data_IF_677175212133
#
_entry.id   IF_677175212133
#
_cell.length_a   1.000
_cell.length_b   1.000
_cell.length_c   1.000
_cell.angle_alpha   90.00
_cell.angle_beta   90.00
_cell.angle_gamma   90.00
#
_symmetry.space_group_name_H-M   'P 1'
#
loop_
_entity.id
_entity.type
_entity.pdbx_description
1 polymer ?
#
# COMPACT_ATOMS: atom_id res chain seq x y z
N UNK A 1 -74.84 -49.70 -9.96
CA UNK A 1 -76.13 -50.24 -9.17
C UNK A 1 -75.80 -49.56 -7.87
N UNK A 2 -76.91 -48.54 -7.47
CA UNK A 2 -76.92 -48.26 -5.99
C UNK A 2 -75.80 -47.35 -5.15
N UNK A 3 -76.89 -46.29 -5.32
CA UNK A 3 -75.88 -44.90 -4.63
C UNK A 3 -76.07 -45.20 -3.00
N UNK A 4 -75.34 -43.89 -2.59
CA UNK A 4 -75.95 -44.37 -1.02
C UNK A 4 -75.34 -42.08 -0.67
N UNK A 5 -76.29 -41.22 -0.77
CA UNK A 5 -75.92 -40.18 -0.29
C UNK A 5 -75.32 -40.01 1.53
N UNK A 6 -74.79 -39.19 1.67
CA UNK A 6 -74.73 -38.80 3.18
C UNK A 6 -74.69 -37.65 3.37
N UNK A 7 -75.11 -36.83 3.83
CA UNK A 7 -75.18 -35.81 4.16
C UNK A 7 -73.90 -35.11 5.21
N UNK A 8 -73.51 -34.30 5.28
CA UNK A 8 -72.15 -33.70 6.32
C UNK A 8 -72.60 -32.21 6.61
N UNK A 9 -72.53 -31.63 7.86
CA UNK A 9 -73.00 -30.68 8.28
C UNK A 9 -72.05 -29.59 8.10
N UNK A 10 -72.50 -28.54 7.39
CA UNK A 10 -71.19 -27.19 7.33
C UNK A 10 -71.21 -27.14 8.76
N UNK A 11 -70.21 -26.82 9.49
CA UNK A 11 -69.91 -26.35 10.04
C UNK A 11 -69.60 -24.99 9.89
N UNK A 12 -70.28 -23.58 10.28
CA UNK A 12 -69.08 -22.46 9.82
C UNK A 12 -68.36 -22.13 10.52
N UNK A 13 -66.94 -22.18 10.61
CA UNK A 13 -65.70 -21.72 11.55
C UNK A 13 -65.36 -20.03 11.02
N UNK A 14 -65.23 -19.43 12.32
CA UNK A 14 -65.06 -17.32 11.88
C UNK A 14 -63.53 -17.77 11.87
N UNK A 15 -62.90 -18.01 10.79
CA UNK A 15 -61.79 -17.25 11.02
C UNK A 15 -61.45 -16.08 11.54
N UNK A 16 -61.05 -15.90 12.43
CA UNK A 16 -60.60 -14.53 12.58
C UNK A 16 -59.66 -14.00 12.01
N UNK A 17 -59.67 -13.17 11.37
CA UNK A 17 -57.45 -12.58 10.54
C UNK A 17 -57.60 -11.70 11.38
N UNK A 18 -56.21 -12.57 11.93
CA UNK A 18 -55.61 -11.91 13.29
C UNK A 18 -54.83 -11.27 11.60
N UNK A 19 -54.64 -9.32 11.68
CA UNK A 19 -53.97 -8.80 10.40
C UNK A 19 -52.99 -8.49 11.40
N UNK A 20 -51.77 -9.22 11.18
CA UNK A 20 -50.34 -8.71 11.08
C UNK A 20 -50.13 -7.66 10.87
N UNK A 21 -50.72 -6.61 11.17
CA UNK A 21 -50.07 -5.46 10.84
C UNK A 21 -48.65 -5.10 10.95
N UNK A 22 -47.70 -5.47 10.40
CA UNK A 22 -46.38 -5.57 10.01
C UNK A 22 -46.30 -4.39 10.62
N UNK A 23 -45.52 -3.70 11.61
CA UNK A 23 -44.65 -2.85 11.99
C UNK A 23 -43.51 -2.61 11.16
N UNK A 24 -43.47 -2.03 9.64
CA UNK A 24 -42.45 -1.73 9.46
C UNK A 24 -41.58 -0.71 10.27
N UNK A 25 -40.63 -1.42 11.29
CA UNK A 25 -39.61 -0.69 11.48
C UNK A 25 -39.33 0.21 10.82
N UNK A 26 -39.46 1.37 10.74
CA UNK A 26 -38.69 2.69 10.09
C UNK A 26 -37.33 2.23 11.22
N UNK A 27 -36.44 2.43 10.57
CA UNK A 27 -34.55 2.47 11.02
C UNK A 27 -34.66 3.58 11.00
N UNK A 28 -35.01 4.62 12.19
CA UNK A 28 -34.82 5.91 12.35
C UNK A 28 -33.12 5.93 12.47
N UNK A 29 -32.89 6.04 11.43
CA UNK A 29 -31.57 6.85 11.79
C UNK A 29 -31.18 7.40 12.82
N UNK A 30 -31.00 6.96 14.04
CA UNK A 30 -31.06 8.14 15.08
C UNK A 30 -29.72 9.08 14.62
N UNK A 31 -29.92 10.05 14.07
CA UNK A 31 -28.83 11.07 13.97
C UNK A 31 -28.21 11.67 15.35
N UNK A 32 -26.87 11.78 15.75
CA UNK A 32 -26.23 12.10 16.58
C UNK A 32 -26.26 13.34 16.57
N UNK A 33 -26.11 14.35 16.96
CA UNK A 33 -25.34 15.70 16.75
C UNK A 33 -23.90 16.08 17.10
N UNK A 34 -23.45 15.60 18.15
CA UNK A 34 -22.17 15.35 17.86
C UNK A 34 -21.30 14.00 17.23
N UNK A 35 -19.64 14.30 16.86
CA UNK A 35 -18.83 13.28 16.25
C UNK A 35 -17.74 13.35 17.46
N UNK A 36 -17.26 12.11 17.82
CA UNK A 36 -16.35 12.07 18.80
C UNK A 36 -14.94 11.41 17.83
N UNK A 37 -13.97 12.58 17.76
CA UNK A 37 -13.03 12.30 16.96
C UNK A 37 -11.35 12.16 17.82
N UNK A 38 -10.39 12.41 16.98
CA UNK A 38 -9.12 12.55 17.75
C UNK A 38 -8.92 14.04 18.72
N UNK A 39 -9.56 14.59 18.34
CA UNK A 39 -9.19 16.30 18.79
C UNK A 39 -10.49 16.44 19.65
N UNK A 40 -11.01 15.43 20.17
CA UNK A 40 -12.27 15.65 20.98
C UNK A 40 -13.57 15.24 20.46
N UNK A 41 -14.67 15.96 21.18
CA UNK A 41 -15.89 16.16 21.10
C UNK A 41 -17.04 16.92 20.29
N UNK A 42 -17.28 17.01 19.30
CA UNK A 42 -17.39 18.23 18.25
C UNK A 42 -19.23 18.34 17.86
N UNK A 43 -20.24 18.79 17.87
CA UNK A 43 -20.91 19.34 17.20
C UNK A 43 -20.41 19.36 15.43
N UNK A 44 -21.52 18.61 14.67
CA UNK A 44 -21.69 18.75 13.32
C UNK A 44 -21.66 20.21 12.90
N UNK A 45 -21.00 20.35 12.31
CA UNK A 45 -20.61 21.72 11.35
C UNK A 45 -19.77 22.94 12.62
N UNK A 46 -19.36 22.57 13.30
CA UNK A 46 -19.16 23.54 14.72
C UNK A 46 -17.78 23.88 14.04
N UNK A 47 -17.63 25.47 14.01
CA UNK A 47 -16.52 26.75 13.64
C UNK A 47 -15.78 26.30 14.03
N UNK A 48 -15.78 26.26 15.88
CA UNK A 48 -14.84 25.86 16.36
C UNK A 48 -13.55 24.70 16.38
N UNK A 49 -14.21 23.47 15.41
CA UNK A 49 -13.26 22.41 15.52
C UNK A 49 -12.30 22.87 14.43
N UNK A 50 -11.03 22.25 15.22
CA UNK A 50 -9.88 22.54 14.53
C UNK A 50 -9.93 22.48 12.74
N UNK A 51 -9.60 23.18 12.13
CA UNK A 51 -9.26 22.88 10.27
C UNK A 51 -8.04 22.35 10.54
N UNK A 52 -7.80 21.37 9.39
CA UNK A 52 -7.05 20.80 8.68
C UNK A 52 -5.49 22.27 8.34
N UNK A 53 -4.33 21.35 8.49
CA UNK A 53 -3.09 22.29 7.97
C UNK A 53 -3.42 22.44 6.77
N UNK A 54 -2.99 23.56 6.70
CA UNK A 54 -2.94 24.34 5.30
C UNK A 54 -1.57 23.61 4.43
N UNK A 55 -1.63 23.00 3.17
CA UNK A 55 -0.07 22.92 2.47
C UNK A 55 -0.31 23.20 0.99
N UNK A 56 0.73 23.30 0.51
CA UNK A 56 1.09 23.25 -1.19
C UNK A 56 0.96 22.15 -1.67
N UNK A 57 0.47 21.62 -2.43
CA UNK A 57 0.48 20.21 -3.12
C UNK A 57 1.34 20.13 -4.21
N UNK A 58 2.01 18.87 -4.10
CA UNK A 58 2.88 18.26 -4.89
C UNK A 58 2.66 18.77 -6.58
N UNK A 59 3.36 18.41 -7.61
CA UNK A 59 2.97 18.68 -8.78
C UNK A 59 3.43 17.29 -9.40
N UNK A 60 2.51 16.68 -10.76
CA UNK A 60 2.34 15.92 -11.29
C UNK A 60 4.01 15.65 -11.94
N UNK A 61 4.33 14.46 -12.03
CA UNK A 61 5.71 14.14 -12.79
C UNK A 61 5.32 13.68 -14.51
N UNK A 62 6.11 14.10 -15.67
CA UNK A 62 6.09 13.42 -16.49
C UNK A 62 7.37 12.72 -16.99
N UNK A 63 7.31 11.78 -18.33
CA UNK A 63 8.46 11.24 -18.56
C UNK A 63 9.54 11.95 -18.52
N UNK A 64 10.05 13.03 -18.81
CA UNK A 64 11.10 14.31 -19.09
C UNK A 64 11.39 15.07 -17.65
N UNK A 65 10.41 15.02 -16.63
CA UNK A 65 10.52 16.27 -15.60
C UNK A 65 9.62 15.46 -14.61
N UNK A 66 10.77 15.23 -13.26
CA UNK A 66 10.20 14.96 -12.19
C UNK A 66 9.97 16.34 -11.60
N UNK A 67 8.14 15.82 -10.54
CA UNK A 67 7.18 16.58 -10.13
C UNK A 67 7.73 17.05 -9.02
N UNK A 68 7.51 18.27 -8.30
CA UNK A 68 7.49 18.11 -6.99
C UNK A 68 6.63 17.55 -5.65
N UNK A 69 7.62 17.65 -4.44
CA UNK A 69 6.64 17.44 -3.34
C UNK A 69 5.85 18.14 -2.86
N UNK A 70 4.56 17.47 -2.39
CA UNK A 70 3.88 18.40 -1.24
C UNK A 70 5.10 19.06 -0.27
N UNK A 71 4.02 20.35 0.23
CA UNK A 71 5.21 21.01 0.75
C UNK A 71 5.60 20.46 2.86
N UNK A 72 4.95 19.80 3.05
CA UNK A 72 5.51 18.84 4.26
C UNK A 72 5.56 17.67 3.93
N UNK A 73 5.76 17.09 2.72
CA UNK A 73 6.79 16.04 2.72
C UNK A 73 8.25 15.92 2.81
N UNK A 74 8.98 15.04 3.33
CA UNK A 74 10.39 14.76 3.43
C UNK A 74 10.88 14.58 2.73
N UNK A 75 11.72 15.26 1.63
CA UNK A 75 12.18 14.74 0.73
C UNK A 75 13.40 14.18 0.23
N UNK A 76 13.33 12.74 0.31
CA UNK A 76 14.50 11.54 0.12
C UNK A 76 15.56 11.67 -0.81
N UNK A 77 15.09 12.40 -2.10
CA UNK A 77 15.58 12.46 -3.12
C UNK A 77 14.95 13.26 -4.37
N UNK A 78 16.08 14.24 -4.06
CA UNK A 78 14.98 15.82 -5.27
C UNK A 78 16.02 15.34 -6.99
N UNK A 79 17.25 14.84 -7.12
CA UNK A 79 17.79 14.42 -8.39
C UNK A 79 19.34 15.14 -8.43
N UNK A 80 19.61 15.57 -6.96
CA UNK A 80 20.78 16.51 -6.45
C UNK A 80 22.50 15.37 -6.18
N UNK A 81 21.62 14.81 -5.26
CA UNK A 81 22.92 14.04 -4.61
C UNK A 81 22.13 12.58 -3.89
N UNK A 82 23.16 11.90 -3.27
CA UNK A 82 22.76 10.48 -1.83
C UNK A 82 22.69 11.10 -0.39
N UNK A 83 22.71 12.23 -0.41
CA UNK A 83 22.74 12.91 1.41
C UNK A 83 21.83 12.14 2.49
N UNK A 84 20.92 11.79 1.78
CA UNK A 84 19.97 11.36 2.83
C UNK A 84 20.25 9.77 2.67
N UNK A 85 21.03 9.15 2.21
CA UNK A 85 21.53 7.68 2.17
C UNK A 85 22.83 7.39 2.30
N UNK A 86 22.54 5.81 2.21
CA UNK A 86 23.73 5.26 2.88
C UNK A 86 23.78 3.66 2.59
N UNK A 87 25.02 3.07 2.92
CA UNK A 87 24.69 1.68 2.30
C UNK A 87 24.26 1.25 3.82
N UNK A 88 24.27 -0.32 3.86
CA UNK A 88 23.43 -0.75 4.75
C UNK A 88 24.18 -0.97 6.32
N UNK A 89 25.70 -1.19 5.95
CA UNK A 89 26.81 -0.65 7.10
C UNK A 89 26.63 0.54 7.49
N UNK A 90 26.07 1.49 6.69
CA UNK A 90 25.99 3.10 7.98
C UNK A 90 27.51 3.93 7.10
N UNK A 91 27.94 3.41 5.76
CA UNK A 91 28.74 4.26 4.68
C UNK A 91 27.96 4.91 4.02
N UNK A 92 28.87 5.73 3.14
CA UNK A 92 28.37 6.44 1.72
C UNK A 92 27.17 5.24 0.56
N UNK A 93 26.45 5.60 0.24
CA UNK A 93 25.62 5.29 -0.79
C UNK A 93 26.68 5.22 -1.68
N UNK A 94 27.04 3.84 -2.81
CA UNK A 94 27.82 3.93 -4.10
C UNK A 94 26.53 4.05 -4.94
N UNK A 95 25.81 4.27 -5.09
CA UNK A 95 24.69 4.44 -6.41
C UNK A 95 25.14 5.44 -7.25
N UNK A 96 25.27 5.67 -8.57
CA UNK A 96 25.18 6.96 -9.08
C UNK A 96 24.20 7.82 -9.47
N UNK A 97 24.66 9.23 -9.32
CA UNK A 97 23.44 10.36 -9.62
C UNK A 97 24.22 11.22 -10.86
N UNK A 98 23.27 11.18 -11.86
CA UNK A 98 23.04 12.11 -13.22
C UNK A 98 21.78 12.25 -13.73
N UNK A 99 21.38 13.68 -14.12
CA UNK A 99 20.54 13.57 -14.84
C UNK A 99 19.28 13.77 -14.29
N UNK A 100 19.40 13.80 -13.03
CA UNK A 100 17.98 14.28 -11.89
C UNK A 100 17.28 12.64 -11.50
N UNK A 101 18.38 11.85 -11.58
CA UNK A 101 17.93 10.19 -11.05
C UNK A 101 18.90 9.87 -10.40
N UNK A 102 19.13 8.90 -9.59
CA UNK A 102 20.49 7.91 -8.73
C UNK A 102 19.68 6.56 -9.45
N UNK A 103 20.78 5.54 -9.80
CA UNK A 103 20.83 4.41 -10.88
C UNK A 103 21.42 3.47 -9.46
N UNK A 104 20.96 2.47 -9.56
CA UNK A 104 21.52 1.02 -8.96
C UNK A 104 23.03 0.63 -9.55
N UNK A 105 24.08 0.81 -9.08
CA UNK A 105 25.06 0.36 -9.65
C UNK A 105 25.72 -1.02 -9.03
N UNK A 106 25.51 -2.49 -9.91
CA UNK A 106 25.50 -3.56 -9.61
C UNK A 106 26.78 -3.80 -8.70
N UNK A 107 26.57 -4.72 -7.52
CA UNK A 107 27.20 -5.70 -6.64
C UNK A 107 27.91 -4.25 -5.77
N UNK A 108 27.37 -3.25 -5.50
CA UNK A 108 27.42 -1.95 -4.21
C UNK A 108 26.66 -2.61 -3.07
N UNK A 109 26.05 -3.21 -3.63
CA UNK A 109 24.79 -3.59 -2.33
C UNK A 109 23.66 -2.54 -1.99
N UNK A 110 22.76 -2.91 -1.09
CA UNK A 110 21.36 -1.96 -1.15
C UNK A 110 21.51 -0.76 -0.34
N UNK A 111 21.15 0.24 -0.29
CA UNK A 111 21.15 1.63 0.22
C UNK A 111 19.93 2.30 0.83
N UNK A 112 19.63 2.74 1.79
CA UNK A 112 19.00 2.91 3.32
C UNK A 112 18.75 4.30 3.50
N UNK A 113 17.84 5.13 3.72
CA UNK A 113 17.75 6.64 4.86
C UNK A 113 18.58 6.44 6.00
N UNK A 114 18.96 7.52 6.21
CA UNK A 114 19.32 7.75 7.18
C UNK A 114 18.71 8.02 8.31
N UNK A 115 17.09 8.88 8.00
CA UNK A 115 15.85 8.61 8.81
C UNK A 115 15.16 7.95 8.45
N UNK A 116 14.98 7.10 9.97
CA UNK A 116 13.70 5.72 10.25
C UNK A 116 12.34 6.29 9.97
N UNK A 117 11.43 5.61 9.31
CA UNK A 117 9.97 5.85 9.11
C UNK A 117 8.99 4.86 10.02
N UNK A 118 8.27 5.40 10.21
CA UNK A 118 6.72 4.07 10.65
C UNK A 118 5.38 3.90 9.67
N UNK A 119 4.78 4.30 9.91
CA UNK A 119 3.17 4.65 9.10
C UNK A 119 3.82 5.67 8.32
N UNK A 120 3.24 5.51 6.82
CA UNK A 120 3.99 7.02 5.80
C UNK A 120 2.98 6.70 4.94
N UNK A 121 3.33 7.88 4.43
CA UNK A 121 2.57 8.11 2.48
C UNK A 121 4.08 7.94 1.81
N UNK A 122 4.31 6.90 1.32
CA UNK A 122 5.52 7.26 0.07
C UNK A 122 5.36 7.32 -1.22
N UNK A 123 5.83 8.41 -1.84
CA UNK A 123 6.00 8.31 -2.77
C UNK A 123 7.17 8.54 -3.81
N UNK A 124 7.35 7.38 -4.80
CA UNK A 124 8.65 7.21 -5.38
C UNK A 124 8.32 6.75 -6.88
N UNK A 125 9.51 7.20 -7.54
CA UNK A 125 9.28 7.12 -9.35
C UNK A 125 10.62 6.08 -9.58
N UNK A 126 10.24 5.27 -10.45
CA UNK A 126 11.10 4.49 -10.78
C UNK A 126 11.46 3.83 -12.24
N UNK A 127 12.55 3.28 -12.86
CA UNK A 127 11.86 3.27 -14.31
C UNK A 127 13.67 1.99 -14.48
N UNK A 128 12.67 0.54 -14.91
CA UNK A 128 13.66 -0.67 -15.55
C UNK A 128 14.43 0.01 -16.51
N UNK A 129 15.35 -0.71 -16.72
CA UNK A 129 16.75 -0.47 -17.69
C UNK A 129 15.68 -0.76 -19.39
N UNK A 130 16.10 0.32 -20.64
CA UNK A 130 15.19 0.22 -21.47
C UNK A 130 15.57 -1.15 -22.34
N UNK A 131 16.76 -1.45 -21.88
CA UNK A 131 17.56 -2.70 -22.67
C UNK A 131 17.07 -3.58 -22.25
N UNK A 132 16.17 -4.73 -22.45
CA UNK A 132 15.67 -6.12 -21.96
C UNK A 132 16.76 -6.88 -22.45
N UNK A 133 17.53 -7.59 -21.37
CA UNK A 133 18.56 -8.76 -21.59
C UNK A 133 18.42 -9.91 -20.89
N UNK A 134 17.21 -9.99 -20.15
CA UNK A 134 16.90 -11.00 -19.13
C UNK A 134 15.14 -11.25 -19.20
N UNK A 135 15.24 -12.34 -18.58
CA UNK A 135 13.28 -12.68 -18.03
C UNK A 135 13.27 -12.96 -17.06
N UNK A 136 11.79 -12.94 -16.35
CA UNK A 136 11.23 -13.44 -15.45
C UNK A 136 11.99 -12.42 -13.84
N UNK A 137 12.44 -12.54 -12.94
CA UNK A 137 12.89 -12.16 -12.00
C UNK A 137 14.17 -11.52 -12.08
N UNK A 138 14.66 -12.14 -13.34
CA UNK A 138 16.18 -10.92 -13.43
C UNK A 138 15.69 -9.94 -14.16
N UNK A 139 14.77 -9.49 -14.43
CA UNK A 139 14.51 -8.96 -16.10
C UNK A 139 14.17 -7.04 -14.71
N UNK A 140 14.96 -6.10 -14.49
CA UNK A 140 14.74 -4.93 -13.92
C UNK A 140 14.36 -5.27 -12.61
N UNK A 141 14.88 -6.30 -11.91
CA UNK A 141 14.86 -6.36 -10.55
C UNK A 141 15.35 -5.70 -9.66
N UNK A 142 14.62 -5.03 -8.56
CA UNK A 142 14.68 -4.30 -7.47
C UNK A 142 13.88 -4.50 -6.22
N UNK A 143 13.37 -3.71 -5.24
CA UNK A 143 12.30 -3.59 -4.11
C UNK A 143 12.73 -2.75 -3.46
N UNK A 144 11.33 -1.86 -3.53
CA UNK A 144 11.05 -0.82 -2.05
C UNK A 144 11.07 -1.66 -1.01
N UNK A 145 11.61 -1.30 0.15
CA UNK A 145 11.37 -1.78 1.44
C UNK A 145 11.08 -0.87 2.41
N UNK A 146 9.56 -0.71 2.69
CA UNK A 146 9.10 0.08 3.91
C UNK A 146 9.65 -0.97 5.50
N UNK A 147 10.54 0.30 6.16
CA UNK A 147 10.95 -0.23 7.48
C UNK A 147 12.19 -1.53 6.86
N UNK A 148 12.53 -1.17 6.13
CA UNK A 148 13.67 -2.74 5.82
C UNK A 148 13.43 -4.00 5.56
N UNK A 149 12.08 -4.62 6.07
CA UNK A 149 11.47 -5.29 5.70
C UNK A 149 10.05 -5.75 5.43
N UNK A 150 9.34 -4.60 4.48
CA UNK A 150 8.45 -4.66 4.24
C UNK A 150 8.13 -4.65 2.70
N UNK A 151 8.14 -5.26 1.38
CA UNK A 151 8.90 -5.04 0.47
C UNK A 151 6.94 -4.85 -0.58
N UNK A 152 7.43 -3.56 -1.75
CA UNK A 152 6.79 -3.77 -2.36
C UNK A 152 8.03 -3.93 -3.43
N UNK A 153 7.79 -4.83 -4.61
CA UNK A 153 7.98 -5.18 -5.67
C UNK A 153 8.55 -4.37 -6.92
N UNK A 154 10.20 -4.25 -7.49
CA UNK A 154 9.99 -3.49 -8.49
C UNK A 154 10.39 -4.27 -9.84
N UNK A 155 9.94 -4.60 -10.63
CA UNK A 155 10.43 -5.64 -11.52
C UNK A 155 9.92 -5.04 -13.18
N UNK A 156 10.37 -5.27 -14.18
CA UNK A 156 10.12 -4.96 -15.93
C UNK A 156 9.03 -5.88 -15.60
N UNK A 157 7.70 -6.09 -15.52
CA UNK A 157 6.28 -6.77 -16.11
C UNK A 157 5.67 -6.58 -17.40
N UNK A 158 6.42 -5.77 -18.21
CA UNK A 158 5.77 -5.42 -19.22
C UNK A 158 5.99 -6.53 -20.10
N UNK A 159 5.22 -7.36 -20.87
CA UNK A 159 5.17 -8.86 -21.59
C UNK A 159 6.22 -9.57 -20.57
N UNK A 160 6.61 -9.74 -19.84
CA UNK A 160 7.33 -10.85 -18.80
C UNK A 160 6.65 -11.69 -17.93
N UNK A 161 6.80 -12.82 -18.39
CA UNK A 161 5.61 -13.56 -17.37
C UNK A 161 7.23 -14.24 -16.34
N UNK A 162 6.42 -14.19 -15.29
CA UNK A 162 7.42 -15.04 -14.16
C UNK A 162 5.50 -14.94 -12.82
N UNK A 163 5.90 -15.64 -11.92
CA UNK A 163 4.65 -15.61 -10.52
C UNK A 163 4.31 -14.50 -10.21
N UNK A 164 3.35 -14.72 -9.88
CA UNK A 164 2.17 -13.37 -10.11
C UNK A 164 2.59 -12.93 -8.53
N UNK A 165 3.01 -13.28 -7.52
CA UNK A 165 3.43 -12.80 -6.41
C UNK A 165 4.77 -12.15 -6.17
N UNK A 166 5.58 -12.12 -7.13
CA UNK A 166 6.52 -11.88 -7.42
C UNK A 166 6.83 -10.65 -8.52
N UNK A 167 5.93 -10.21 -9.37
CA UNK A 167 5.84 -9.06 -10.19
C UNK A 167 5.56 -7.72 -10.25
N UNK A 168 5.60 -7.05 -10.77
CA UNK A 168 5.74 -5.42 -10.07
C UNK A 168 4.77 -5.14 -9.55
N UNK A 169 4.99 -4.51 -8.47
CA UNK A 169 3.80 -4.33 -7.10
C UNK A 169 2.76 -5.11 -6.41
N UNK A 170 3.85 -6.57 -6.81
CA UNK A 170 3.28 -7.43 -5.63
C UNK A 170 3.87 -7.16 -4.13
N UNK A 171 3.59 -7.08 -3.27
CA UNK A 171 4.03 -7.22 -1.54
C UNK A 171 4.88 -8.36 -1.93
N UNK A 172 5.57 -8.90 -2.41
CA UNK A 172 6.52 -9.93 -2.33
C UNK A 172 6.39 -11.06 -1.94
N UNK A 173 5.76 -12.38 -2.68
CA UNK A 173 5.83 -13.31 -2.25
C UNK A 173 4.73 -13.35 -1.16
N UNK A 174 3.43 -12.15 -0.85
CA UNK A 174 2.51 -12.30 0.00
C UNK A 174 1.07 -11.73 -0.46
N UNK A 175 0.83 -10.95 -1.68
CA UNK A 175 -0.06 -10.57 -2.18
C UNK A 175 0.28 -10.12 -3.85
N UNK A 176 -0.49 -10.67 -4.59
CA UNK A 176 -0.43 -10.36 -5.98
C UNK A 176 -1.10 -9.08 -6.12
N UNK A 177 -0.80 -8.00 -7.40
CA UNK A 177 -1.43 -7.07 -7.23
C UNK A 177 -2.74 -7.41 -8.09
N UNK A 178 -4.12 -6.50 -7.94
CA UNK A 178 -4.93 -6.67 -8.50
C UNK A 178 -4.86 -6.62 -10.17
N UNK A 179 -4.12 -5.62 -10.79
CA UNK A 179 -3.71 -5.77 -11.92
C UNK A 179 -2.39 -5.41 -12.28
N UNK A 180 -1.95 -5.94 -13.89
CA UNK A 180 -0.41 -5.05 -13.75
C UNK A 180 -0.61 -3.90 -15.02
N UNK A 181 0.18 -2.75 -13.78
CA UNK A 181 -0.13 -1.40 -14.51
C UNK A 181 1.26 -1.26 -15.26
N UNK A 182 2.24 -2.02 -15.64
CA UNK A 182 3.37 -1.74 -16.05
C UNK A 182 3.85 -1.47 -17.42
N UNK A 183 4.83 0.17 -17.02
CA UNK A 183 5.00 0.91 -18.15
C UNK A 183 6.13 0.29 -19.35
N UNK A 184 6.28 0.04 -20.21
CA UNK A 184 7.37 -0.34 -21.11
C UNK A 184 8.88 -0.04 -20.32
N UNK A 185 9.77 -0.99 -20.60
CA UNK A 185 11.41 -0.98 -19.82
C UNK A 185 11.71 0.52 -20.21
N UNK A 186 11.84 1.32 -19.65
CA UNK A 186 12.97 2.27 -19.65
C UNK A 186 12.15 3.59 -19.52
N UNK A 187 10.63 3.16 -19.24
CA UNK A 187 9.47 4.64 -19.10
C UNK A 187 9.57 4.59 -17.14
N UNK A 188 9.64 6.13 -16.72
CA UNK A 188 9.08 6.16 -15.77
C UNK A 188 7.54 5.88 -15.20
N UNK A 189 7.78 5.24 -14.30
CA UNK A 189 6.94 5.04 -13.65
C UNK A 189 6.73 4.77 -11.97
N UNK A 190 5.55 5.01 -11.94
CA UNK A 190 5.22 5.77 -10.10
C UNK A 190 4.87 4.59 -9.00
N UNK A 191 5.33 4.60 -7.89
CA UNK A 191 4.44 4.41 -6.98
C UNK A 191 4.19 5.33 -5.61
N UNK A 192 2.52 5.21 -4.98
CA UNK A 192 1.81 6.37 -4.42
C UNK A 192 1.84 5.09 -3.69
N UNK A 193 2.15 4.93 -2.19
CA UNK A 193 2.09 3.72 -1.49
C UNK A 193 1.57 4.47 0.24
N UNK A 194 0.66 3.76 0.67
CA UNK A 194 0.30 4.51 2.25
C UNK A 194 0.81 2.83 2.61
N UNK A 195 1.64 3.33 3.80
CA UNK A 195 1.66 2.24 4.56
C UNK A 195 1.36 2.56 6.08
N UNK A 196 1.07 1.48 6.96
CA UNK A 196 0.51 1.28 8.32
C UNK A 196 1.43 0.22 8.41
N UNK A 197 2.54 0.60 9.92
CA UNK A 197 3.12 -0.18 10.03
C UNK A 197 2.47 -0.90 11.00
N UNK A 198 3.27 -2.21 11.75
CA UNK A 198 2.92 -3.39 12.15
C UNK A 198 3.03 -2.82 14.18
N UNK A 199 1.89 -3.05 14.68
CA UNK A 199 2.70 -2.62 16.18
C UNK A 199 2.51 -4.03 17.22
N UNK A 200 3.69 -3.87 17.75
CA UNK A 200 4.21 -5.14 18.72
C UNK A 200 3.23 -4.63 19.99
N UNK A 201 3.43 -5.74 21.03
CA UNK A 201 3.12 -5.58 22.71
C UNK A 201 4.27 -6.71 22.66
N UNK A 202 5.76 -6.83 23.57
CA UNK A 202 6.54 -7.31 23.15
C UNK A 202 6.33 -8.15 22.18
N UNK A 203 6.91 -9.44 22.48
CA UNK A 203 6.78 -10.37 21.05
C UNK A 203 5.68 -10.77 20.22
N UNK A 204 4.43 -10.16 20.50
CA UNK A 204 3.70 -10.29 19.64
C UNK A 204 3.07 -9.27 18.88
N UNK A 205 2.79 -9.50 17.42
CA UNK A 205 2.34 -8.31 16.98
C UNK A 205 0.33 -8.37 17.54
N UNK A 206 0.18 -6.79 17.49
CA UNK A 206 -1.29 -6.95 18.11
C UNK A 206 -1.68 -6.13 16.96
N UNK A 207 -1.40 -5.43 16.08
CA UNK A 207 -2.29 -5.05 14.69
C UNK A 207 -0.61 -5.29 13.54
N UNK A 208 -1.74 -5.87 12.39
CA UNK A 208 -0.54 -6.39 11.14
C UNK A 208 -0.30 -4.98 10.55
N UNK A 209 0.81 -5.04 10.00
CA UNK A 209 1.26 -4.02 8.96
C UNK A 209 0.48 -3.92 7.60
N UNK A 210 -0.52 -3.15 6.71
CA UNK A 210 -1.39 -2.79 5.94
C UNK A 210 -0.40 -1.80 5.21
N UNK A 211 -1.11 -2.26 3.55
CA UNK A 211 -0.39 -1.50 2.26
C UNK A 211 -1.83 -1.12 1.73
N UNK A 212 -1.75 0.49 0.94
CA UNK A 212 -2.24 0.43 -0.21
C UNK A 212 -1.65 0.77 -1.24
N UNK A 213 -1.50 0.74 -2.53
CA UNK A 213 -0.85 0.74 -3.44
C UNK A 213 -1.25 1.27 -4.72
N UNK A 214 -0.98 2.32 -5.21
CA UNK A 214 -0.70 3.09 -6.77
C UNK A 214 0.05 3.03 -7.36
N UNK A 215 -0.29 2.28 -8.44
CA UNK A 215 1.24 2.03 -9.60
C UNK A 215 0.83 2.61 -10.75
N UNK A 216 1.04 3.70 -10.83
CA UNK A 216 1.16 5.16 -12.48
C UNK A 216 -0.25 5.62 -12.62
N UNK A 217 -1.00 5.25 -10.88
CA UNK A 217 -2.16 6.29 -10.96
C UNK A 217 -3.36 5.27 -10.50
N UNK A 218 -3.23 3.79 -10.60
CA UNK A 218 -3.91 2.66 -10.69
C UNK A 218 -3.90 2.06 -9.72
N UNK A 219 -4.97 1.53 -8.79
CA UNK A 219 -4.86 0.90 -7.50
C UNK A 219 -4.64 -0.70 -7.98
N UNK A 220 -3.08 -1.12 -7.01
CA UNK A 220 -2.80 -2.36 -7.36
C UNK A 220 -2.80 -3.02 -6.51
N UNK A 221 -2.83 -2.97 -4.64
CA UNK A 221 -3.09 -2.76 -3.51
C UNK A 221 -4.05 -2.01 -2.87
N UNK A 222 -5.16 -2.93 -2.17
CA UNK A 222 -6.42 -2.45 -1.38
C UNK A 222 -6.38 -2.82 -0.21
N UNK A 223 -5.83 -2.14 0.81
CA UNK A 223 -5.74 -2.11 2.31
C UNK A 223 -5.23 -3.28 2.54
N UNK A 224 -4.08 -4.14 1.97
CA UNK A 224 -3.61 -5.53 1.64
C UNK A 224 -3.16 -5.89 3.64
N UNK A 225 -3.45 -6.72 3.97
CA UNK A 225 -2.84 -6.76 5.52
C UNK A 225 -1.76 -8.07 5.66
N UNK A 226 -1.22 -7.71 5.69
CA UNK A 226 0.24 -8.42 5.40
C UNK A 226 0.48 -10.03 6.55
N UNK A 227 0.76 -11.14 6.23
CA UNK A 227 1.01 -12.17 6.92
C UNK A 227 1.99 -12.55 8.02
N UNK A 228 2.61 -10.97 7.52
CA UNK A 228 4.81 -11.10 8.13
C UNK A 228 5.43 -10.30 7.14
N UNK A 229 6.88 -10.66 7.38
CA UNK A 229 8.03 -9.65 6.61
C UNK A 229 7.71 -10.56 5.10
N UNK A 230 8.47 -10.15 3.92
CA UNK A 230 8.25 -10.27 2.49
C UNK A 230 9.81 -11.06 2.47
N UNK A 231 10.68 -11.36 3.66
CA UNK A 231 11.92 -12.22 3.33
C UNK A 231 11.76 -13.25 2.82
N UNK A 232 12.47 -13.58 1.28
CA UNK A 232 12.82 -14.88 0.41
C UNK A 232 13.86 -15.58 1.55
N UNK A 233 13.31 -16.57 1.82
CA UNK A 233 14.19 -17.77 2.53
C UNK A 233 14.16 -19.12 1.73
N UNK A 234 12.87 -19.38 1.21
CA UNK A 234 12.76 -20.33 -0.17
C UNK A 234 11.54 -20.17 -0.95
N UNK A 235 11.36 -21.15 -1.50
CA UNK A 235 9.98 -21.11 -2.55
C UNK A 235 8.59 -20.99 -1.97
N UNK A 236 8.69 -21.83 -0.39
CA UNK A 236 7.82 -21.85 -0.03
C UNK A 236 7.41 -21.21 1.18
N UNK A 237 8.16 -20.52 1.90
CA UNK A 237 8.11 -20.01 3.22
C UNK A 237 7.58 -19.02 3.08
N UNK A 238 6.89 -18.69 4.31
CA UNK A 238 6.24 -17.73 4.72
C UNK A 238 6.69 -17.55 6.17
N UNK A 239 7.53 -15.94 5.85
CA UNK A 239 8.43 -15.48 7.44
C UNK A 239 6.84 -14.77 8.47
N UNK A 240 6.54 -15.17 9.46
CA UNK A 240 6.21 -14.79 10.28
C UNK A 240 6.78 -12.84 11.03
N UNK A 241 5.67 -12.02 11.35
CA UNK A 241 6.15 -11.36 12.17
C UNK A 241 7.23 -11.44 12.89
N UNK A 242 8.81 -10.47 13.05
CA UNK A 242 9.65 -10.53 14.22
C UNK A 242 9.53 -9.19 14.50
N UNK A 243 9.08 -8.84 16.17
CA UNK A 243 9.31 -7.94 16.59
C UNK A 243 10.62 -6.59 16.00
N UNK A 244 10.17 -5.26 15.86
CA UNK A 244 11.51 -4.60 15.12
C UNK A 244 10.32 -2.88 16.04
N UNK A 245 11.57 -2.13 15.92
CA UNK A 245 11.86 -0.66 16.88
C UNK A 245 10.10 0.25 15.49
N UNK A 246 9.83 0.69 16.21
CA UNK A 246 8.60 1.80 15.23
C UNK A 246 8.76 2.48 14.46
N UNK A 247 9.79 2.38 14.06
CA UNK A 247 11.00 3.43 12.80
C UNK A 247 11.90 2.68 12.83
N UNK A 248 11.37 2.02 11.41
CA UNK A 248 12.92 1.82 10.89
C UNK A 248 13.26 2.67 9.14
N UNK A 249 14.12 2.50 8.89
CA UNK A 249 14.86 2.97 7.51
C UNK A 249 14.29 2.53 6.46
N UNK A 250 13.80 3.22 4.96
CA UNK A 250 13.60 2.90 3.82
C UNK A 250 14.71 1.93 3.13
N UNK A 251 14.67 1.47 2.63
CA UNK A 251 15.74 0.78 1.54
C UNK A 251 15.17 0.29 0.43
N UNK A 252 16.26 0.71 -0.71
CA UNK A 252 15.88 -0.07 -1.96
C UNK A 252 17.58 -0.89 -2.57
N UNK A 253 16.67 -1.76 -3.03
CA UNK A 253 17.16 -2.93 -3.27
C UNK A 253 18.10 -2.84 -4.85
N UNK A 254 19.59 -3.24 -4.15
CA UNK A 254 20.75 -3.50 -5.75
C UNK A 254 20.46 -5.30 -5.95
N UNK A 255 19.27 -5.83 -7.02
CA UNK A 255 19.39 -6.75 -7.45
C UNK A 255 20.06 -7.21 -8.75
N UNK A 256 21.29 -6.78 -8.53
CA UNK A 256 21.66 -6.40 -10.40
C UNK A 256 21.61 -5.56 -11.34
N UNK A 257 20.09 -5.57 -10.91
CA UNK A 257 20.21 -4.42 -12.31
C UNK A 257 19.79 -3.30 -12.53
N UNK A 258 20.57 -1.97 -13.23
CA UNK A 258 20.71 -0.96 -13.16
C UNK A 258 19.23 -0.07 -13.33
N UNK A 259 18.00 -0.67 -12.34
CA UNK A 259 17.48 0.42 -12.52
C UNK A 259 17.27 1.91 -11.79
N UNK A 260 16.86 2.76 -12.10
CA UNK A 260 16.80 4.25 -11.94
C UNK A 260 15.73 4.33 -11.08
N UNK A 261 16.11 5.46 -9.98
CA UNK A 261 15.12 6.05 -9.54
C UNK A 261 14.81 7.73 -8.90
N UNK A 262 13.85 8.43 -8.71
CA UNK A 262 14.02 9.71 -9.09
C UNK A 262 12.29 10.42 -7.98
N UNK A 263 12.59 11.76 -7.50
CA UNK A 263 11.28 12.26 -6.87
C UNK A 263 10.95 11.24 -5.85
N UNK A 264 11.70 11.09 -4.78
CA UNK A 264 11.35 9.91 -3.44
C UNK A 264 11.00 11.17 -1.99
N UNK A 265 9.44 10.99 -2.09
CA UNK A 265 9.90 11.80 -0.65
C UNK A 265 8.34 11.02 0.26
N UNK A 266 8.47 11.07 1.39
CA UNK A 266 7.74 10.37 2.83
C UNK A 266 7.05 11.55 3.40
N UNK A 267 5.95 11.37 3.73
CA UNK A 267 5.25 11.97 4.52
C UNK A 267 4.52 10.91 5.77
N UNK A 268 4.76 11.19 7.14
CA UNK A 268 4.71 10.49 8.08
C UNK A 268 3.09 10.24 8.22
N UNK A 269 2.60 9.37 8.47
CA UNK A 269 1.04 9.02 9.24
C UNK A 269 1.37 9.21 10.54
N UNK A 270 0.14 9.47 11.23
CA UNK A 270 0.27 8.80 12.35
C UNK A 270 -0.36 7.04 12.25
N UNK A 271 -0.46 6.60 13.69
CA UNK A 271 -0.62 5.38 13.67
C UNK A 271 -1.59 5.37 14.45
N UNK A 272 -2.94 4.28 13.10
CA UNK A 272 -4.65 4.56 13.56
C UNK A 272 -4.52 2.88 14.59
#
# INVERSE_FOLDING_TARGET
MIRTVSSGIFVCGLSILAGCAGMQETNKINGTRYLETETGRWLVHDMNRPAPPVITPGTQSTQKQAGKAPSDAIVLFDGTDLSEWTTIKGGPAKWTVRDGYMRVVKKTGDIKTKQSFGSCQLHIEFATPSRVTRKSQERGNSGVFLMSTYEVQVLDSYENQTYPDGQCAALYGRAVPLVNACRKPGQWQSYDIIFHRPIFKGNKVVRKATFTVFHNGVLVQDHVVLQGGTDWIDEHTVTNYSPHEDKLPLMLQDHDNPVRYRNIWVRELKDK
#
